data_IF_642993982114
#
_entry.id   IF_642993982114
#
_cell.length_a   1.000
_cell.length_b   1.000
_cell.length_c   1.000
_cell.angle_alpha   90.00
_cell.angle_beta   90.00
_cell.angle_gamma   90.00
#
_symmetry.space_group_name_H-M   'P 1'
#
loop_
_entity.id
_entity.type
_entity.pdbx_description
1 polymer ?
#
# COMPACT_ATOMS: atom_id res chain seq x y z
N UNK A 1 10.24 12.55 4.54
CA UNK A 1 9.70 11.78 3.59
C UNK A 1 9.98 10.48 2.96
N UNK A 2 10.01 9.82 3.08
CA UNK A 2 11.18 7.94 2.79
C UNK A 2 9.70 6.70 3.19
N UNK A 3 8.39 7.25 3.24
CA UNK A 3 7.57 6.22 3.65
C UNK A 3 6.71 5.31 2.80
N UNK A 4 6.29 6.44 1.80
CA UNK A 4 6.24 6.07 0.38
C UNK A 4 6.84 4.94 -0.32
N UNK A 5 8.08 5.11 -0.72
CA UNK A 5 8.92 4.69 -1.43
C UNK A 5 9.24 3.17 -0.91
N UNK A 6 9.77 3.96 0.86
CA UNK A 6 10.15 2.18 1.73
C UNK A 6 8.59 1.33 1.59
N UNK A 7 7.33 1.94 1.74
CA UNK A 7 6.11 0.83 1.56
C UNK A 7 6.22 0.04 0.34
N UNK A 8 6.64 0.83 -0.81
CA UNK A 8 6.17 0.37 -1.79
C UNK A 8 7.21 -0.78 -1.99
N UNK A 9 8.87 -0.69 -1.44
CA UNK A 9 9.35 -1.43 -1.70
C UNK A 9 9.30 -2.60 -0.61
N UNK A 10 8.84 -2.58 0.23
CA UNK A 10 8.37 -4.00 1.62
C UNK A 10 7.05 -4.61 0.72
N UNK A 11 6.25 -3.68 0.46
CA UNK A 11 5.14 -4.66 -0.08
C UNK A 11 5.24 -5.09 -1.58
N UNK A 12 6.53 -4.53 -2.55
CA UNK A 12 7.16 -5.55 -3.81
C UNK A 12 5.91 -5.18 -4.86
N UNK A 13 5.36 -3.90 -4.57
CA UNK A 13 4.53 -3.28 -5.72
C UNK A 13 4.53 -2.11 -6.73
N UNK A 14 4.71 -1.98 -8.15
CA UNK A 14 4.92 -1.18 -8.65
C UNK A 14 3.72 -0.01 -8.22
N UNK A 15 4.44 1.15 -8.32
CA UNK A 15 3.63 2.73 -8.04
C UNK A 15 2.22 2.42 -8.77
N UNK A 16 1.99 2.18 -9.63
CA UNK A 16 0.74 1.99 -10.97
C UNK A 16 0.32 0.89 -10.23
N UNK A 17 0.66 0.27 -9.88
CA UNK A 17 -0.15 -1.40 -9.12
C UNK A 17 -1.00 -1.15 -8.14
N UNK A 18 -0.36 0.09 -7.28
CA UNK A 18 -0.91 0.28 -5.88
C UNK A 18 -1.94 1.60 -6.15
N UNK A 19 -1.67 2.33 -7.04
CA UNK A 19 -2.70 3.38 -7.63
C UNK A 19 -3.97 3.03 -8.17
N UNK A 20 -3.81 1.57 -8.99
CA UNK A 20 -4.66 0.65 -9.64
C UNK A 20 -5.46 0.19 -8.53
N UNK A 21 -4.80 -0.62 -7.00
CA UNK A 21 -5.40 -1.32 -6.18
C UNK A 21 -6.33 -0.15 -5.07
N UNK A 22 -5.63 1.11 -4.80
CA UNK A 22 -6.13 1.95 -3.96
C UNK A 22 -7.09 3.16 -4.92
N UNK A 23 -7.44 3.15 -6.12
CA UNK A 23 -8.03 4.24 -6.65
C UNK A 23 -7.34 5.61 -6.53
N UNK A 24 -6.26 5.50 -5.78
CA UNK A 24 -5.33 6.90 -5.51
C UNK A 24 -4.49 7.34 -6.90
N UNK A 25 -4.34 8.71 -6.79
CA UNK A 25 -3.34 9.28 -7.68
C UNK A 25 -2.03 9.01 -6.79
N UNK A 26 -0.75 8.97 -7.81
CA UNK A 26 0.32 9.34 -7.27
C UNK A 26 0.63 10.20 -6.20
N UNK A 27 0.06 11.25 -6.56
CA UNK A 27 0.45 12.53 -5.44
C UNK A 27 -1.20 12.29 -4.40
N UNK A 28 -1.97 11.74 -4.65
CA UNK A 28 -2.98 10.95 -3.23
C UNK A 28 -2.66 10.28 -1.98
N UNK A 29 -1.68 9.27 -3.10
CA UNK A 29 -0.75 8.13 -1.95
C UNK A 29 0.43 9.42 -1.33
N UNK A 30 1.21 9.63 -1.89
CA UNK A 30 2.59 10.98 -1.22
C UNK A 30 1.54 11.35 -0.10
N UNK A 31 1.01 11.80 -0.55
CA UNK A 31 -0.21 12.86 0.75
C UNK A 31 -0.48 11.98 2.00
N UNK A 32 -0.93 11.18 1.98
CA UNK A 32 -1.90 9.95 2.49
C UNK A 32 -0.38 9.87 3.48
N UNK A 33 0.55 8.66 2.48
CA UNK A 33 1.97 8.47 3.20
C UNK A 33 2.12 9.57 4.08
N UNK A 34 2.84 11.07 3.72
CA UNK A 34 3.15 12.44 4.69
C UNK A 34 1.79 12.41 5.79
N UNK A 35 0.93 12.32 5.83
CA UNK A 35 0.36 12.68 6.90
C UNK A 35 0.32 11.23 7.89
N UNK A 36 0.53 10.06 7.70
CA UNK A 36 0.84 9.20 8.60
C UNK A 36 2.46 9.52 9.18
N UNK A 37 3.20 9.68 8.61
CA UNK A 37 4.75 10.21 9.12
C UNK A 37 4.79 11.65 9.53
N UNK A 38 3.26 12.33 9.57
CA UNK A 38 3.30 13.64 10.53
C UNK A 38 2.68 13.03 11.83
N UNK A 39 2.46 11.55 11.67
CA UNK A 39 1.21 11.11 13.06
C UNK A 39 0.06 11.73 12.92
N UNK A 40 -0.65 11.99 11.65
CA UNK A 40 -1.90 12.76 11.37
C UNK A 40 -2.64 11.32 10.55
N UNK A 41 -3.99 11.03 11.13
CA UNK A 41 -4.97 10.00 10.38
C UNK A 41 -4.56 10.20 8.85
N UNK A 42 -4.51 8.90 8.12
CA UNK A 42 -5.23 9.14 6.64
C UNK A 42 -6.55 9.31 6.63
N UNK A 43 -7.57 9.84 5.12
CA UNK A 43 -8.33 9.01 5.00
C UNK A 43 -8.83 7.71 5.32
N UNK A 44 -10.00 7.12 5.98
CA UNK A 44 -10.20 5.78 6.28
C UNK A 44 -10.02 4.90 5.12
N UNK A 45 -11.00 5.55 3.94
CA UNK A 45 -10.95 4.99 2.55
C UNK A 45 -9.33 4.13 2.13
N UNK A 46 -8.50 5.16 2.46
CA UNK A 46 -7.13 4.83 2.29
C UNK A 46 -6.39 3.79 3.08
N UNK A 47 -6.62 3.41 4.19
CA UNK A 47 -6.37 2.60 5.37
C UNK A 47 -6.96 1.37 4.75
N UNK A 48 -8.44 1.43 4.46
CA UNK A 48 -9.26 0.10 3.98
C UNK A 48 -8.04 0.03 2.22
N UNK A 49 -8.10 0.46 1.67
CA UNK A 49 -7.24 -0.14 0.33
C UNK A 49 -5.97 -0.53 0.61
N UNK A 50 -5.08 0.08 1.42
CA UNK A 50 -3.52 -0.39 1.68
C UNK A 50 -3.70 -1.77 2.14
N UNK A 51 -5.36 -1.86 3.21
CA UNK A 51 -4.86 -2.98 4.16
C UNK A 51 -4.85 -4.48 2.95
N UNK A 52 -6.30 -4.24 2.02
CA UNK A 52 -6.59 -4.85 1.28
C UNK A 52 -5.83 -5.52 0.33
N UNK A 53 -4.81 -4.34 -0.36
CA UNK A 53 -3.47 -4.75 -0.83
C UNK A 53 -2.31 -5.46 -0.28
N UNK A 54 -2.39 -5.17 1.13
CA UNK A 54 -1.49 -5.78 1.71
C UNK A 54 -2.03 -7.50 1.70
N UNK A 55 -3.23 -7.74 2.45
CA UNK A 55 -3.66 -8.73 2.19
C UNK A 55 -3.92 -9.79 1.16
N UNK A 56 -3.57 -9.13 0.42
CA UNK A 56 -3.46 -9.90 -1.51
C UNK A 56 -2.90 -10.30 -1.25
N UNK A 57 -1.50 -9.48 -1.47
CA UNK A 57 -0.01 -9.95 -1.40
C UNK A 57 0.18 -10.89 -0.37
N UNK A 58 -0.14 -11.02 0.83
CA UNK A 58 0.02 -12.02 1.58
C UNK A 58 -0.66 -13.08 1.55
N UNK A 59 -1.73 -13.05 1.13
CA UNK A 59 -2.46 -14.59 0.44
C UNK A 59 -1.73 -15.22 -0.81
N UNK A 60 -1.80 -14.67 -1.79
CA UNK A 60 -0.73 -15.29 -2.87
C UNK A 60 0.97 -15.60 -2.20
N UNK A 61 0.81 -14.73 -1.26
CA UNK A 61 2.75 -15.51 -0.57
C UNK A 61 1.95 -16.81 -0.19
N UNK A 62 0.91 -16.66 0.56
CA UNK A 62 0.72 -18.33 1.79
C UNK A 62 0.23 -19.37 0.53
N UNK A 63 -0.63 -18.97 -0.85
CA UNK A 63 -0.93 -19.80 -2.07
C UNK A 63 0.49 -20.64 -2.69
N UNK A 64 1.15 -19.46 -2.63
CA UNK A 64 2.82 -20.37 -3.29
C UNK A 64 3.68 -21.24 -2.15
N UNK A 65 3.32 -20.73 -1.09
CA UNK A 65 3.90 -21.53 0.08
C UNK A 65 3.01 -22.93 0.15
N UNK A 66 1.91 -23.04 -0.09
CA UNK A 66 1.36 -24.48 0.26
C UNK A 66 1.41 -24.94 -1.20
N UNK A 67 1.72 -24.62 -2.19
CA UNK A 67 1.68 -25.49 -3.46
C UNK A 67 3.44 -25.95 -3.57
N UNK A 68 4.50 -26.22 -2.39
CA UNK A 68 5.74 -26.68 -2.49
C UNK A 68 5.64 -27.82 -1.49
#
# INVERSE_FOLDING_TARGET
>A
MKSYPYFRESIGLKGPEIEKLTGYTKQGLYYAFNMIDEGKQPAKKFLVCINSAIDKKLMKRQRYMKKR
#
